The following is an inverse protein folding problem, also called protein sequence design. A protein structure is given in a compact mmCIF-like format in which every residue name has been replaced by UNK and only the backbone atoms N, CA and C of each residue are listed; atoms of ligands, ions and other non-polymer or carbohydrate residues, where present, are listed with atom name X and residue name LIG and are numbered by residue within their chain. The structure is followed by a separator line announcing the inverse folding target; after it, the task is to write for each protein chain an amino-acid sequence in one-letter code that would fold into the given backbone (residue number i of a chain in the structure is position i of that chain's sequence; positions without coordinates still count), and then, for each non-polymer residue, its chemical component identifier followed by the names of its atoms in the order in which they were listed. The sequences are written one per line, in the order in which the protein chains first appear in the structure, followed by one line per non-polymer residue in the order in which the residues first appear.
data_IF_085893125363
#
_entry.id   IF_085893125363
#
_cell.length_a   1.000
_cell.length_b   1.000
_cell.length_c   1.000
_cell.angle_alpha   90.00
_cell.angle_beta   90.00
_cell.angle_gamma   90.00
#
_symmetry.space_group_name_H-M   'P 1'
#
loop_
_entity.id
_entity.type
_entity.pdbx_description
1 polymer ?
#
# COMPACT_ATOMS: atom_id res chain seq x y z
N UNK A 1 8.15 3.00 4.79
CA UNK A 1 8.01 3.85 3.65
C UNK A 1 6.59 4.50 2.68
N UNK A 2 6.05 3.17 2.41
CA UNK A 2 4.67 3.72 1.70
C UNK A 2 3.96 4.83 2.15
N UNK A 3 3.42 3.99 3.59
CA UNK A 3 2.86 5.32 3.96
C UNK A 3 3.28 6.31 4.07
N UNK A 4 4.05 6.94 4.45
CA UNK A 4 4.61 8.31 4.27
C UNK A 4 4.89 8.62 2.51
N UNK A 5 5.42 7.94 1.94
CA UNK A 5 5.21 8.50 0.61
C UNK A 5 3.83 9.17 0.14
N UNK A 6 2.80 7.98 0.51
CA UNK A 6 1.49 8.70 0.39
C UNK A 6 1.05 9.83 1.46
N UNK A 7 1.64 10.14 2.31
CA UNK A 7 0.98 11.49 3.05
C UNK A 7 1.68 12.36 2.33
N UNK A 8 3.37 12.48 1.98
CA UNK A 8 3.82 13.48 1.68
C UNK A 8 2.88 13.68 0.07
N UNK A 9 2.62 12.10 -1.02
CA UNK A 9 2.14 12.39 -2.62
C UNK A 9 0.44 13.40 -2.29
N UNK A 10 -0.24 12.88 -1.02
CA UNK A 10 -1.44 12.95 -0.59
C UNK A 10 -1.70 14.76 -0.32
N UNK A 11 -0.49 15.30 0.15
CA UNK A 11 -0.68 16.74 1.26
C UNK A 11 0.17 17.49 0.42
N UNK A 12 1.33 17.27 -0.04
CA UNK A 12 2.66 18.08 -0.70
C UNK A 12 2.53 18.47 -1.81
N UNK A 13 1.87 17.81 -3.09
CA UNK A 13 2.45 17.57 -4.08
C UNK A 13 0.98 18.15 -4.54
N UNK A 14 0.61 18.29 -6.06
CA UNK A 14 -0.19 18.51 -7.05
C UNK A 14 -1.84 17.47 -6.83
N UNK A 15 -1.00 16.49 -6.60
CA UNK A 15 -2.78 15.09 -6.07
C UNK A 15 -3.01 15.86 -4.54
N UNK A 16 -2.90 16.66 -3.77
CA UNK A 16 -3.32 16.99 -2.99
C UNK A 16 -4.90 17.64 -3.77
N UNK A 17 -4.70 17.90 -4.39
CA UNK A 17 -6.29 18.81 -4.62
C UNK A 17 -6.93 17.47 -5.67
N UNK A 18 -6.53 16.61 -5.73
CA UNK A 18 -7.56 15.23 -6.40
C UNK A 18 -8.23 14.98 -5.09
N UNK A 19 -7.52 14.70 -4.05
CA UNK A 19 -7.65 13.83 -2.45
C UNK A 19 -8.77 14.32 -1.94
N UNK A 20 -8.71 16.08 -1.76
CA UNK A 20 -9.88 16.95 -0.89
C UNK A 20 -10.80 16.23 -0.83
N UNK A 21 -11.53 16.68 0.18
CA UNK A 21 -12.83 15.96 1.06
C UNK A 21 -13.13 14.35 0.48
N UNK A 22 -12.18 13.82 0.08
CA UNK A 22 -12.68 12.30 0.16
C UNK A 22 -12.63 11.76 1.65
N UNK A 23 -14.10 11.24 1.14
CA UNK A 23 -14.69 10.70 2.54
C UNK A 23 -14.10 9.40 2.56
N UNK A 24 -14.60 8.73 4.20
CA UNK A 24 -14.45 7.53 4.40
C UNK A 24 -14.63 5.96 3.45
N UNK A 25 -15.50 6.48 2.11
CA UNK A 25 -15.68 5.49 1.37
C UNK A 25 -14.73 4.77 0.70
N UNK A 26 -14.48 3.56 0.59
CA UNK A 26 -13.00 2.82 -0.18
C UNK A 26 -13.87 2.04 -1.74
N UNK A 27 -12.80 3.14 -2.75
CA UNK A 27 -13.44 2.59 -4.05
C UNK A 27 -12.19 1.23 -4.31
N UNK A 28 -12.57 0.31 -4.01
CA UNK A 28 -11.54 -1.01 -3.85
C UNK A 28 -11.83 -1.57 -5.32
N UNK A 29 -12.49 -1.02 -6.29
CA UNK A 29 -11.86 -2.07 -7.41
C UNK A 29 -11.14 -0.26 -8.33
N UNK A 30 -10.87 1.14 -7.36
CA UNK A 30 -9.84 1.39 -8.35
C UNK A 30 -8.89 1.21 -7.47
N UNK A 31 -8.60 1.27 -6.33
CA UNK A 31 -7.71 0.07 -5.50
C UNK A 31 -6.80 -0.67 -6.52
N UNK A 32 -7.75 -2.24 -6.35
CA UNK A 32 -7.08 -2.94 -7.09
C UNK A 32 -6.53 -2.52 -8.39
N UNK A 33 -7.60 -1.72 -9.95
CA UNK A 33 -6.59 -1.13 -10.64
C UNK A 33 -5.65 -0.71 -10.99
N UNK A 34 -4.78 0.30 -9.76
CA UNK A 34 -4.01 0.82 -9.75
C UNK A 34 -2.81 -0.34 -8.94
N UNK A 35 -3.08 -1.07 -8.23
CA UNK A 35 -2.10 -2.23 -7.82
C UNK A 35 -1.94 -2.89 -8.94
N UNK A 36 -2.36 -3.63 -9.98
CA UNK A 36 -2.28 -4.16 -11.21
C UNK A 36 -1.14 -3.36 -12.04
N UNK A 37 -2.10 -2.23 -12.75
CA UNK A 37 -1.33 -1.22 -13.38
C UNK A 37 0.61 -0.96 -12.35
N UNK A 38 0.46 -0.46 -11.85
CA UNK A 38 1.90 -0.62 -11.06
C UNK A 38 2.66 -1.40 -10.99
N UNK A 39 2.07 -2.79 -10.51
CA UNK A 39 2.68 -4.09 -9.97
C UNK A 39 3.70 -4.71 -11.92
N UNK A 40 2.46 -4.60 -12.76
CA UNK A 40 2.51 -4.92 -14.08
C UNK A 40 3.49 -3.82 -14.93
N UNK A 41 3.23 -2.43 -14.51
CA UNK A 41 4.21 -1.64 -15.33
C UNK A 41 5.09 -0.62 -14.72
N UNK A 42 5.63 -1.05 -13.46
CA UNK A 42 6.36 0.15 -12.01
C UNK A 42 7.39 1.29 -13.10
N UNK A 43 7.87 1.06 -13.81
CA UNK A 43 8.64 2.43 -14.68
C UNK A 43 7.69 3.04 -15.33
N UNK A 44 6.30 3.22 -14.82
CA UNK A 44 5.17 4.47 -15.27
C UNK A 44 4.71 4.78 -14.00
N UNK A 45 4.72 4.31 -12.88
CA UNK A 45 4.37 4.92 -11.56
C UNK A 45 3.75 6.67 -11.46
N UNK A 46 4.83 7.20 -11.79
CA UNK A 46 4.92 8.50 -12.04
C UNK A 46 3.69 8.91 -13.03
N UNK A 47 3.53 8.38 -14.39
CA UNK A 47 2.72 8.59 -15.38
C UNK A 47 1.24 7.99 -14.48
N UNK A 48 1.44 7.04 -13.93
CA UNK A 48 0.08 6.31 -13.04
C UNK A 48 -0.40 7.47 -12.14
N UNK A 49 0.73 8.30 -11.59
CA UNK A 49 -0.22 8.89 -10.77
C UNK A 49 -0.42 10.15 -11.38
N UNK A 50 0.57 11.05 -12.09
CA UNK A 50 -0.31 12.19 -12.61
C UNK A 50 -1.59 12.20 -13.48
N UNK A 51 -1.59 10.77 -14.03
CA UNK A 51 -3.25 10.23 -14.52
C UNK A 51 -4.27 10.59 -13.54
N UNK A 52 -3.99 9.95 -12.18
CA UNK A 52 -5.01 10.16 -10.99
C UNK A 52 -5.71 12.02 -11.11
N UNK A 53 -4.79 13.16 -11.60
CA UNK A 53 -5.08 14.15 -11.43
C UNK A 53 -5.21 14.72 -12.43
N UNK A 54 -5.28 14.65 -13.79
CA UNK A 54 -5.82 14.16 -15.09
C UNK A 54 -7.14 13.65 -15.20
N UNK A 55 -7.52 12.65 -14.65
CA UNK A 55 -8.69 11.84 -14.62
C UNK A 55 -9.57 12.39 -13.93
N UNK A 56 -9.39 13.60 -12.19
CA UNK A 56 -10.06 14.41 -11.85
C UNK A 56 -10.20 15.84 -12.67
N UNK A 57 -9.75 15.95 -13.40
CA UNK A 57 -9.75 17.66 -13.96
C UNK A 57 -10.53 17.15 -15.25
N UNK A 58 -10.50 16.03 -15.43
CA UNK A 58 -11.18 15.65 -17.67
C UNK A 58 -11.98 14.92 -17.20
N UNK A 59 -12.52 14.08 -16.20
CA UNK A 59 -13.75 13.59 -15.86
C UNK A 59 -14.57 12.82 -14.86
N UNK A 60 -14.07 14.11 -13.98
CA UNK A 60 -14.64 14.17 -12.82
C UNK A 60 -14.48 13.04 -12.08
N UNK A 61 -13.20 12.64 -11.79
CA UNK A 61 -13.17 11.42 -10.68
C UNK A 61 -13.54 11.42 -8.55
N UNK A 62 -13.81 10.60 -8.62
CA UNK A 62 -14.33 11.12 -7.44
C UNK A 62 -13.00 11.22 -5.98
N UNK A 63 -13.17 12.10 -5.31
CA UNK A 63 -11.41 12.21 -4.47
C UNK A 63 -11.24 11.11 -3.76
N UNK A 64 -12.31 9.59 -3.54
CA UNK A 64 -11.96 8.65 -2.92
C UNK A 64 -11.35 7.94 -3.69
N UNK A 65 -11.69 7.82 -4.82
CA UNK A 65 -11.16 7.11 -5.98
C UNK A 65 -9.58 7.54 -6.35
N UNK A 66 -9.93 8.59 -6.40
CA UNK A 66 -8.36 9.51 -6.16
C UNK A 66 -7.56 9.29 -5.42
N UNK A 67 -7.78 8.89 -3.98
CA UNK A 67 -7.14 8.45 -2.82
C UNK A 67 -6.70 6.82 -2.64
N UNK A 68 -7.53 6.10 -3.32
CA UNK A 68 -7.56 4.76 -3.67
C UNK A 68 -6.31 4.28 -5.01
N UNK A 69 -6.32 5.23 -6.09
CA UNK A 69 -5.71 5.13 -6.70
C UNK A 69 -4.24 5.71 -6.90
N UNK A 70 -4.09 6.47 -5.73
CA UNK A 70 -2.72 7.04 -5.43
C UNK A 70 -1.86 5.53 -4.12
N UNK A 71 -3.09 5.06 -3.32
CA UNK A 71 -2.54 4.14 -2.47
C UNK A 71 -2.33 2.61 -2.99
N UNK A 72 -3.00 2.38 -4.15
CA UNK A 72 -3.03 1.19 -5.17
C UNK A 72 -1.50 1.46 -5.64
N UNK A 73 -1.33 2.55 -6.71
CA UNK A 73 -0.11 2.72 -7.31
C UNK A 73 1.33 2.29 -6.65
N UNK A 74 1.42 3.06 -5.07
CA UNK A 74 2.58 2.98 -3.96
C UNK A 74 2.70 1.67 -3.67
N UNK A 75 1.57 1.11 -3.35
CA UNK A 75 1.54 -0.42 -2.80
C UNK A 75 2.14 -1.49 -4.07
N UNK A 76 1.32 -1.38 -5.03
CA UNK A 76 1.64 -2.24 -6.13
C UNK A 76 3.29 -1.55 -7.17
N UNK A 77 3.90 -0.95 -6.57
CA UNK A 77 5.48 -0.25 -7.13
C UNK A 77 6.22 -1.14 -5.59
N UNK A 78 5.67 -1.17 -4.93
CA UNK A 78 6.79 -1.92 -3.57
C UNK A 78 6.60 -3.65 -3.53
N UNK A 79 5.51 -4.07 -4.45
CA UNK A 79 5.30 -5.45 -4.72
C UNK A 79 6.11 -5.77 -5.80
N UNK A 80 6.08 -4.95 -6.88
CA UNK A 80 7.03 -5.20 -7.76
C UNK A 80 8.01 -5.31 -7.65
N UNK A 81 8.61 -4.49 -6.69
CA UNK A 81 9.91 -4.22 -6.36
C UNK A 81 10.32 -5.87 -5.84
N UNK A 82 9.22 -5.85 -4.63
CA UNK A 82 9.85 -6.70 -3.53
C UNK A 82 9.58 -8.17 -4.17
N UNK A 83 8.70 -8.62 -4.95
CA UNK A 83 8.31 -9.56 -5.40
C UNK A 83 8.85 -9.98 -6.68
N UNK A 84 10.68 -8.93 -7.58
CA UNK A 84 11.22 -9.01 -8.43
C UNK A 84 12.50 -10.14 -8.30
N UNK A 85 12.19 -10.33 -6.92
CA UNK A 85 13.59 -10.97 -6.81
C UNK A 85 13.33 -12.95 -6.50
N UNK A 86 14.33 -14.05 -6.24
CA UNK A 86 13.89 -15.18 -6.05
C UNK A 86 13.03 -15.33 -5.00
N UNK A 87 11.88 -15.76 -5.88
CA UNK A 87 10.56 -16.23 -4.93
C UNK A 87 11.12 -17.92 -4.62
N UNK A 88 12.21 -17.68 -3.65
CA UNK A 88 12.68 -18.94 -3.16
C UNK A 88 11.60 -19.62 -1.98
N UNK A 89 11.21 -20.49 -2.15
CA UNK A 89 10.28 -21.58 -1.66
C UNK A 89 9.84 -21.00 0.52
N UNK A 90 10.51 -19.99 0.59
CA UNK A 90 10.08 -19.65 2.08
C UNK A 90 9.26 -18.58 2.09
N UNK A 91 7.87 -18.78 2.01
CA UNK A 91 6.52 -18.17 1.42
C UNK A 91 6.69 -16.78 1.82
N UNK A 92 5.95 -15.69 1.55
CA UNK A 92 6.08 -13.72 2.15
C UNK A 92 5.37 -13.75 3.47
N UNK A 93 6.03 -13.17 4.50
CA UNK A 93 5.35 -13.15 5.58
C UNK A 93 4.89 -10.97 5.70
N UNK A 94 3.74 -10.63 5.51
CA UNK A 94 3.09 -9.51 5.90
C UNK A 94 3.60 -9.10 7.11
N UNK A 95 4.27 -7.87 7.92
CA UNK A 95 4.23 -7.32 9.07
C UNK A 95 3.39 -6.40 8.85
N UNK A 96 2.34 -5.91 9.47
CA UNK A 96 1.51 -4.77 9.53
C UNK A 96 0.25 -4.81 10.29
N UNK A 97 -0.19 -3.31 10.74
CA UNK A 97 -1.26 -3.18 11.62
C UNK A 97 -2.09 -2.50 10.73
N UNK A 98 -3.50 -2.21 11.60
CA UNK A 98 -4.65 -0.91 10.94
C UNK A 98 -4.87 -1.23 9.36
N UNK A 99 -4.77 0.12 8.92
CA UNK A 99 -5.29 0.01 7.74
C UNK A 99 -4.72 -0.14 6.69
N UNK A 100 -3.42 -0.48 6.70
CA UNK A 100 -2.28 -1.03 5.80
C UNK A 100 -2.06 -2.26 5.40
N UNK A 101 -2.47 -3.04 7.02
CA UNK A 101 -2.74 -4.74 6.78
C UNK A 101 -3.71 -4.99 5.79
N UNK A 102 -5.02 -4.15 5.83
CA UNK A 102 -6.24 -4.71 5.06
C UNK A 102 -5.45 -4.12 3.06
N UNK A 103 -5.23 -3.02 3.67
CA UNK A 103 -5.02 -2.40 1.98
C UNK A 103 -3.41 -3.58 0.96
N UNK A 104 -2.57 -4.18 1.78
CA UNK A 104 -1.91 -4.59 1.76
C UNK A 104 -1.96 -6.22 1.31
N UNK A 105 -2.90 -6.95 2.11
CA UNK A 105 -3.54 -8.24 2.19
C UNK A 105 -4.74 -7.86 0.92
N UNK A 106 -5.49 -6.96 0.45
CA UNK A 106 -6.25 -6.82 -0.87
C UNK A 106 -5.15 -6.74 -1.57
N UNK A 107 -3.79 -6.17 -1.70
CA UNK A 107 -3.23 -6.26 -2.87
C UNK A 107 -2.33 -7.62 -3.64
N UNK A 108 -2.05 -8.26 -2.48
CA UNK A 108 -1.89 -9.63 -2.29
C UNK A 108 -2.80 -10.48 -2.63
N UNK A 109 -3.79 -10.54 -2.40
CA UNK A 109 -5.16 -10.97 -3.11
C UNK A 109 -5.27 -10.94 -4.43
N UNK A 110 -5.38 -9.64 -4.94
CA UNK A 110 -5.57 -8.86 -5.82
C UNK A 110 -4.28 -9.44 -7.03
N UNK A 111 -2.99 -9.21 -6.50
CA UNK A 111 -2.07 -10.15 -7.67
C UNK A 111 -2.15 -11.38 -7.34
N UNK A 112 -3.31 -12.69 -6.83
CA UNK A 112 -2.97 -13.47 -6.32
C UNK A 112 -1.80 -14.45 -5.87
N UNK A 113 -1.14 -13.96 -4.96
CA UNK A 113 0.14 -14.28 -4.34
C UNK A 113 -0.20 -14.17 -2.64
N UNK A 114 -0.03 -15.66 -2.40
CA UNK A 114 -0.24 -16.16 -1.12
C UNK A 114 0.61 -15.28 0.09
N UNK A 115 0.16 -15.22 0.73
CA UNK A 115 0.91 -14.02 2.51
C UNK A 115 0.58 -14.90 3.71
N UNK A 116 1.38 -14.84 4.44
CA UNK A 116 0.98 -15.47 5.58
C UNK A 116 0.57 -13.42 6.11
N UNK A 117 0.28 -13.38 6.99
CA UNK A 117 -0.12 -11.67 7.71
C UNK A 117 0.19 -12.05 9.45
N UNK A 118 0.81 -11.51 9.86
CA UNK A 118 1.33 -11.08 11.40
C UNK A 118 0.93 -9.60 11.94
N UNK A 119 -0.14 -9.48 13.19
CA UNK A 119 -0.01 -8.10 13.22
C UNK A 119 1.36 -7.57 13.42
N UNK A 120 1.54 -6.24 13.11
CA UNK A 120 2.66 -5.90 14.01
C UNK A 120 2.69 -5.58 15.58
N UNK A 121 1.43 -5.38 16.03
CA UNK A 121 1.94 -4.35 17.10
C UNK A 121 1.79 -5.56 18.55
N UNK A 122 1.16 -7.11 17.67
CA UNK A 122 1.62 -8.27 18.47
C UNK A 122 2.81 -8.85 17.92
N UNK A 123 3.70 -8.31 17.14
CA UNK A 123 4.67 -8.97 17.02
C UNK A 123 6.23 -8.34 17.68
N UNK A 124 5.91 -6.66 18.03
CA UNK A 124 6.58 -5.67 18.65
C UNK A 124 6.34 -6.32 20.18
N UNK A 125 5.17 -6.69 20.46
CA UNK A 125 4.99 -6.76 22.24
C UNK A 125 6.05 -8.52 22.33
N UNK A 126 5.35 -9.30 21.18
CA UNK A 126 6.47 -10.62 21.76
C UNK A 126 8.00 -10.33 21.56
N UNK A 127 8.53 -9.28 20.50
CA UNK A 127 9.77 -9.37 20.57
C UNK A 127 10.44 -8.61 21.94
N UNK A 128 9.66 -7.31 22.52
CA UNK A 128 10.10 -6.76 23.73
C UNK A 128 9.80 -7.80 24.76
N UNK A 129 9.08 -8.63 24.92
CA UNK A 129 8.87 -9.90 25.93
C UNK A 129 10.19 -10.87 25.85
N UNK A 130 10.46 -11.26 24.42
CA UNK A 130 11.78 -12.06 24.28
C UNK A 130 13.35 -11.03 24.71
N UNK A 131 13.38 -9.83 24.91
CA UNK A 131 14.28 -9.46 24.97
C UNK A 131 14.13 -8.73 26.16
N UNK A 132 13.23 -9.06 26.63
CA UNK A 132 13.26 -8.64 28.87
C UNK A 132 13.63 -9.94 29.35
N UNK A 133 12.99 -10.91 28.60
CA UNK A 133 13.49 -12.04 29.95
C UNK A 133 14.90 -12.66 29.05
N UNK A 134 15.74 -11.92 28.28
CA UNK A 134 17.10 -12.47 27.51
C UNK A 134 17.96 -11.40 28.68
N UNK A 135 17.80 -10.16 28.92
CA UNK A 135 18.55 -9.18 29.39
C UNK A 135 17.92 -9.49 31.05
N UNK A 136 17.02 -10.12 31.17
CA UNK A 136 16.55 -9.89 33.02
C UNK A 136 16.16 -11.05 33.24
N UNK A 137 16.67 -12.22 32.97
CA UNK A 137 16.94 -13.37 33.80
C UNK A 137 16.63 -13.68 35.20
N UNK A 138 15.18 -13.63 35.52
CA UNK A 138 14.52 -14.10 36.54
C UNK A 138 15.31 -15.05 37.14
#
# INVERSE_FOLDING_TARGET
MTGELFSVVSRETILSHAVVDADEAEDTEAFKSAVVAAFETPALAANLLFRVRSSQLLYGGSPSSAREKISGTLIGLELAAGLAGDQSSSGITLVASGRLQVLYRLAFDTLSVAVQSIDADEAVRRGLSMAAEAIWTL
#
